data_IF_792230444015
#
_entry.id   IF_792230444015
#
_cell.length_a   1.000
_cell.length_b   1.000
_cell.length_c   1.000
_cell.angle_alpha   90.00
_cell.angle_beta   90.00
_cell.angle_gamma   90.00
#
_symmetry.space_group_name_H-M   'P 1'
#
loop_
_entity.id
_entity.type
_entity.pdbx_description
1 polymer ?
#
# COMPACT_ATOMS: atom_id res chain seq x y z
N UNK A 1 6.47 -9.08 -46.20
CA UNK A 1 6.34 -7.73 -46.38
C UNK A 1 5.80 -7.18 -44.95
N UNK A 2 6.20 -7.17 -43.87
CA UNK A 2 5.96 -6.90 -42.47
C UNK A 2 5.76 -5.85 -41.90
N UNK A 3 4.58 -4.86 -41.75
CA UNK A 3 5.09 -3.55 -41.18
C UNK A 3 4.95 -3.87 -39.87
N UNK A 4 5.78 -3.31 -39.34
CA UNK A 4 6.53 -3.52 -37.56
C UNK A 4 5.49 -2.10 -37.39
N UNK A 5 4.70 -1.90 -36.31
CA UNK A 5 4.97 -0.87 -36.01
C UNK A 5 5.14 -0.54 -34.73
N UNK A 6 6.26 -0.63 -34.61
CA UNK A 6 6.76 -0.34 -33.14
C UNK A 6 5.88 1.29 -32.52
N UNK A 7 4.93 1.54 -31.93
CA UNK A 7 4.55 2.62 -30.56
C UNK A 7 5.73 3.22 -29.67
N UNK A 8 6.57 4.30 -30.43
CA UNK A 8 7.59 4.45 -29.43
C UNK A 8 7.17 5.63 -28.14
N UNK A 9 5.56 5.68 -27.92
CA UNK A 9 5.51 7.07 -27.23
C UNK A 9 5.54 6.35 -25.56
N UNK A 10 6.39 6.36 -24.79
CA UNK A 10 6.64 6.17 -23.65
C UNK A 10 6.25 7.53 -23.02
N UNK A 11 5.65 7.35 -22.22
CA UNK A 11 4.64 8.31 -21.34
C UNK A 11 4.79 8.26 -20.25
N UNK A 12 5.51 9.16 -19.87
CA UNK A 12 5.86 8.68 -17.89
C UNK A 12 5.18 9.97 -17.14
N UNK A 13 3.93 10.43 -17.11
CA UNK A 13 2.97 10.82 -17.02
C UNK A 13 3.00 10.43 -14.96
N UNK A 14 2.54 11.02 -14.32
CA UNK A 14 2.18 10.34 -13.09
C UNK A 14 1.23 11.90 -12.43
N UNK A 15 0.08 11.27 -12.11
CA UNK A 15 -0.59 12.31 -11.12
C UNK A 15 -0.76 11.78 -9.88
N UNK A 16 -0.46 12.71 -9.29
CA UNK A 16 -0.25 12.88 -7.65
C UNK A 16 -1.64 12.91 -6.88
N UNK A 17 -1.92 12.27 -6.14
CA UNK A 17 -3.20 12.78 -4.86
C UNK A 17 -3.47 13.85 -4.56
N UNK A 18 -4.46 14.24 -4.44
CA UNK A 18 -4.47 15.85 -4.04
C UNK A 18 -3.90 15.55 -2.29
N UNK A 19 -3.30 17.16 -2.00
CA UNK A 19 -2.86 17.28 -0.66
C UNK A 19 -4.05 17.10 0.58
N UNK A 20 -5.20 17.46 0.24
CA UNK A 20 -6.18 17.15 1.34
C UNK A 20 -6.38 15.36 0.86
N UNK A 21 -6.39 14.97 0.07
CA UNK A 21 -6.82 13.39 0.05
C UNK A 21 -5.44 12.83 0.76
N UNK A 22 -4.17 13.13 0.40
CA UNK A 22 -3.31 12.87 0.85
C UNK A 22 -2.66 13.00 2.55
N UNK A 23 -3.09 13.63 3.29
CA UNK A 23 -2.89 14.22 4.63
C UNK A 23 -4.17 13.31 5.45
N UNK A 24 -5.16 12.63 4.70
CA UNK A 24 -5.66 11.87 5.49
C UNK A 24 -5.29 10.07 5.66
N UNK A 25 -4.43 10.05 4.64
CA UNK A 25 -3.89 8.88 4.54
C UNK A 25 -3.28 8.34 5.49
N UNK A 26 -3.94 6.97 5.83
CA UNK A 26 -3.34 6.05 6.89
C UNK A 26 -2.07 5.65 6.76
N UNK A 27 -1.42 5.30 5.40
CA UNK A 27 -0.25 5.55 4.76
C UNK A 27 0.25 6.26 3.89
N UNK A 28 0.86 7.57 4.63
CA UNK A 28 1.60 8.78 4.21
C UNK A 28 2.79 9.01 3.77
N UNK A 29 3.77 7.80 3.89
CA UNK A 29 4.91 8.05 3.53
C UNK A 29 5.94 6.70 2.95
N UNK A 30 6.53 6.39 2.43
CA UNK A 30 7.23 5.16 2.16
C UNK A 30 8.01 4.16 3.69
N UNK A 31 8.36 5.29 4.54
CA UNK A 31 8.82 4.77 5.83
C UNK A 31 7.90 4.50 6.49
N UNK A 32 6.59 4.73 6.44
CA UNK A 32 5.83 4.03 7.17
C UNK A 32 5.20 2.79 6.71
N UNK A 33 5.25 2.54 5.16
CA UNK A 33 4.97 1.62 4.62
C UNK A 33 5.83 0.16 4.68
N UNK A 34 6.99 0.98 4.74
CA UNK A 34 8.31 -0.08 4.63
C UNK A 34 8.33 -0.83 6.27
N UNK A 35 8.21 0.19 7.19
CA UNK A 35 8.27 -0.35 8.56
C UNK A 35 6.91 -1.48 8.65
N UNK A 36 5.47 -1.24 8.11
CA UNK A 36 4.47 -1.92 8.24
C UNK A 36 5.07 -3.29 7.69
N UNK A 37 5.42 -3.46 6.63
CA UNK A 37 6.19 -4.30 5.93
C UNK A 37 6.91 -5.36 6.80
N UNK A 38 7.86 -4.67 7.42
CA UNK A 38 8.99 -5.24 8.17
C UNK A 38 8.51 -6.02 9.06
N UNK A 39 7.41 -5.26 9.82
CA UNK A 39 7.07 -5.81 10.99
C UNK A 39 5.79 -7.51 10.42
N UNK A 40 5.30 -6.90 9.81
CA UNK A 40 4.42 -8.31 8.85
C UNK A 40 5.63 -9.45 9.07
N UNK A 41 6.97 -8.91 8.38
CA UNK A 41 7.65 -9.70 7.60
C UNK A 41 7.81 -10.75 8.97
N UNK A 42 8.79 -10.34 9.88
CA UNK A 42 9.40 -10.64 11.45
C UNK A 42 8.24 -11.39 12.07
N UNK A 43 7.06 -11.24 11.84
CA UNK A 43 6.33 -12.31 13.05
C UNK A 43 4.56 -11.84 11.90
N UNK A 44 4.34 -12.40 10.85
CA UNK A 44 2.75 -12.54 10.61
C UNK A 44 1.78 -12.58 11.37
N UNK A 45 2.10 -13.64 12.40
CA UNK A 45 1.04 -14.27 13.03
C UNK A 45 0.68 -13.06 14.36
N UNK A 46 1.80 -12.45 14.89
CA UNK A 46 1.85 -11.61 15.83
C UNK A 46 1.08 -9.97 15.07
N UNK A 47 1.72 -10.12 14.08
CA UNK A 47 0.83 -8.51 13.44
C UNK A 47 -0.60 -8.86 13.09
N UNK A 48 -1.19 -9.87 12.69
CA UNK A 48 -2.50 -10.46 12.32
C UNK A 48 -3.35 -10.22 13.39
N UNK A 49 -2.66 -10.84 14.40
CA UNK A 49 -3.58 -10.83 15.89
C UNK A 49 -3.52 -9.56 16.97
N UNK A 50 -2.85 -8.76 16.17
CA UNK A 50 -2.54 -7.46 16.85
C UNK A 50 -4.01 -7.01 16.55
N UNK A 51 -3.62 -6.69 15.01
CA UNK A 51 -4.80 -6.03 14.50
C UNK A 51 -6.35 -6.20 14.59
N UNK A 52 -6.29 -7.69 14.95
CA UNK A 52 -7.12 -8.39 14.68
C UNK A 52 -7.71 -7.73 16.49
N UNK A 53 -6.75 -8.02 17.03
CA UNK A 53 -7.35 -7.89 18.98
C UNK A 53 -8.02 -5.96 18.81
N UNK A 54 -7.03 -4.94 17.78
CA UNK A 54 -6.97 -3.47 17.69
C UNK A 54 -8.61 -3.46 17.35
N UNK A 55 -8.66 -3.76 16.35
CA UNK A 55 -9.91 -3.15 14.95
C UNK A 55 -11.40 -4.02 14.42
N UNK A 56 -11.32 -5.19 15.91
CA UNK A 56 -12.22 -6.31 16.22
C UNK A 56 -12.68 -6.02 17.30
N UNK A 57 -14.32 -5.77 17.40
CA UNK A 57 -14.81 -6.28 18.34
C UNK A 57 -15.25 -7.70 18.76
N UNK A 58 -14.88 -8.42 19.22
CA UNK A 58 -14.75 -10.10 19.69
C UNK A 58 -15.59 -10.24 20.32
N UNK A 59 -16.73 -10.78 20.09
CA UNK A 59 -18.19 -11.76 21.05
C UNK A 59 -17.20 -13.57 21.25
N UNK A 60 -17.30 -13.14 22.21
CA UNK A 60 -17.33 -14.51 23.31
C UNK A 60 -18.17 -14.60 23.99
N UNK A 61 -19.10 -15.51 23.40
CA UNK A 61 -20.35 -16.15 24.38
C UNK A 61 -20.05 -16.80 25.45
#
# INVERSE_FOLDING_TARGET
MDKNLQSTLQEDRIFPPSDDFAAQARINSREVLDALRAKAEADHEGFWAGLAHEELDWQTG
#
